data_IF_255658623141
#
_entry.id   IF_255658623141
#
_cell.length_a   1.000
_cell.length_b   1.000
_cell.length_c   1.000
_cell.angle_alpha   90.00
_cell.angle_beta   90.00
_cell.angle_gamma   90.00
#
_symmetry.space_group_name_H-M   'P 1'
#
loop_
_entity.id
_entity.type
_entity.pdbx_description
1 polymer ?
#
# COMPACT_ATOMS: atom_id res chain seq x y z
N UNK A 1 7.22 -50.16 15.23
CA UNK A 1 6.63 -49.55 14.21
C UNK A 1 7.47 -48.21 14.26
N UNK A 2 8.55 -47.92 13.97
CA UNK A 2 9.40 -47.71 12.97
C UNK A 2 8.35 -47.13 12.27
N UNK A 3 8.70 -46.15 11.16
CA UNK A 3 9.90 -45.16 10.70
C UNK A 3 10.67 -43.97 11.54
N UNK A 4 11.88 -43.92 11.48
CA UNK A 4 12.42 -43.24 11.71
C UNK A 4 13.11 -42.52 10.32
N UNK A 5 13.62 -41.48 9.90
CA UNK A 5 14.35 -41.07 9.23
C UNK A 5 14.68 -39.41 9.24
N UNK A 6 16.12 -39.26 10.05
CA UNK A 6 16.95 -38.24 9.99
C UNK A 6 17.24 -37.16 8.74
N UNK A 7 17.41 -35.70 8.54
CA UNK A 7 18.74 -35.31 7.98
C UNK A 7 17.84 -33.88 7.62
N UNK A 8 18.50 -32.79 8.01
CA UNK A 8 19.63 -32.22 8.67
C UNK A 8 19.72 -31.03 7.90
N UNK A 9 19.89 -30.55 8.59
CA UNK A 9 20.82 -28.60 8.41
C UNK A 9 20.77 -28.20 7.00
N UNK A 10 20.45 -26.95 7.09
CA UNK A 10 20.38 -25.33 6.63
C UNK A 10 19.71 -24.37 7.09
N UNK A 11 21.06 -23.78 8.09
CA UNK A 11 21.15 -22.62 8.09
C UNK A 11 20.21 -21.64 7.22
N UNK A 12 19.45 -20.83 6.93
CA UNK A 12 19.53 -19.35 6.48
C UNK A 12 18.26 -18.47 6.85
N UNK A 13 18.79 -17.65 7.96
CA UNK A 13 17.89 -16.59 8.28
C UNK A 13 17.93 -15.63 7.14
N UNK A 14 16.96 -15.65 6.31
CA UNK A 14 16.67 -14.01 5.71
C UNK A 14 15.36 -13.50 6.72
N UNK A 15 15.63 -12.70 7.49
CA UNK A 15 14.93 -11.26 8.20
C UNK A 15 14.96 -10.84 6.83
N UNK A 16 13.88 -10.08 5.82
CA UNK A 16 13.73 -9.28 4.69
C UNK A 16 13.06 -7.98 5.68
N UNK A 17 13.63 -7.12 6.52
CA UNK A 17 13.03 -5.78 6.71
C UNK A 17 12.51 -5.10 5.49
N UNK A 18 10.94 -5.06 6.10
CA UNK A 18 10.51 -4.24 5.61
C UNK A 18 11.62 -2.42 5.14
N UNK A 19 11.81 -2.66 3.87
CA UNK A 19 12.28 -1.27 3.55
C UNK A 19 12.38 -1.45 1.96
N UNK A 20 11.72 -0.53 0.94
CA UNK A 20 11.45 -0.51 -0.15
C UNK A 20 10.95 -1.77 -1.26
N UNK A 21 9.77 -1.61 -1.19
CA UNK A 21 9.22 -3.13 -2.08
C UNK A 21 8.85 -2.07 -3.02
N UNK A 22 9.92 -2.12 -4.45
CA UNK A 22 10.08 -2.01 -5.49
C UNK A 22 9.06 -2.86 -6.53
N UNK A 23 7.62 -2.37 -6.93
CA UNK A 23 6.23 -3.14 -7.32
C UNK A 23 7.03 -4.10 -8.48
N UNK A 24 6.09 -5.10 -8.52
CA UNK A 24 6.45 -6.13 -9.54
C UNK A 24 5.31 -5.89 -10.49
N UNK A 25 5.69 -5.21 -11.62
CA UNK A 25 4.19 -4.96 -12.38
C UNK A 25 4.19 -6.17 -13.50
N UNK A 26 3.19 -7.07 -13.22
CA UNK A 26 2.87 -7.96 -14.50
C UNK A 26 2.00 -7.32 -15.22
N UNK A 27 2.47 -6.50 -16.82
CA UNK A 27 1.86 -6.41 -17.32
C UNK A 27 0.82 -7.44 -18.45
N UNK A 28 -0.79 -6.89 -18.57
CA UNK A 28 -1.48 -7.75 -19.27
C UNK A 28 -0.90 -7.20 -20.56
N UNK A 29 -0.35 -8.86 -21.49
CA UNK A 29 -0.24 -9.20 -22.88
C UNK A 29 -2.02 -8.92 -23.68
N UNK A 30 -2.16 -7.45 -23.89
CA UNK A 30 -2.69 -7.62 -25.08
C UNK A 30 -2.50 -7.86 -26.06
N UNK A 31 -2.76 -8.31 -26.80
CA UNK A 31 -2.43 -8.89 -28.31
C UNK A 31 -3.06 -7.61 -29.22
N UNK A 32 -2.83 -6.47 -29.51
CA UNK A 32 -2.81 -5.49 -30.56
C UNK A 32 -1.87 -5.97 -32.20
N UNK A 33 -3.26 -6.56 -32.26
CA UNK A 33 -2.52 -7.22 -34.09
C UNK A 33 -2.64 -5.37 -34.70
N UNK A 34 -1.71 -5.46 -35.51
CA UNK A 34 -1.72 -4.06 -36.46
C UNK A 34 -0.80 -4.30 -37.56
N UNK A 35 -1.19 -4.82 -38.44
CA UNK A 35 -0.25 -4.87 -39.79
C UNK A 35 -0.88 -4.16 -40.50
N UNK A 36 0.36 -2.34 -40.52
CA UNK A 36 0.45 -2.03 -41.80
C UNK A 36 1.91 -1.54 -41.56
N UNK A 37 2.96 -1.50 -42.41
CA UNK A 37 4.05 -1.48 -42.79
C UNK A 37 3.72 -0.34 -44.07
N UNK A 38 4.03 0.68 -43.49
CA UNK A 38 4.20 1.79 -44.85
C UNK A 38 4.57 3.58 -44.21
N UNK A 39 5.80 3.42 -45.00
CA UNK A 39 7.26 3.75 -44.88
C UNK A 39 7.07 5.60 -45.69
N UNK A 40 6.95 6.21 -44.35
CA UNK A 40 7.64 7.65 -44.79
C UNK A 40 8.17 8.56 -43.23
N UNK A 41 9.06 9.08 -43.26
CA UNK A 41 9.91 9.78 -42.62
C UNK A 41 9.04 10.81 -41.32
N UNK A 42 9.18 10.58 -40.55
CA UNK A 42 8.90 11.92 -39.82
C UNK A 42 9.60 10.76 -38.04
N UNK A 43 10.42 11.96 -37.60
CA UNK A 43 10.94 11.25 -36.51
C UNK A 43 10.17 11.63 -35.32
N UNK A 44 9.34 10.92 -34.82
CA UNK A 44 8.15 10.48 -33.95
C UNK A 44 9.21 10.45 -32.51
N UNK A 45 9.75 11.28 -32.08
CA UNK A 45 10.41 10.93 -30.65
C UNK A 45 9.01 10.83 -30.06
N UNK A 46 8.60 9.60 -29.79
CA UNK A 46 7.48 9.10 -28.71
C UNK A 46 8.22 9.18 -27.51
N UNK A 47 8.11 10.21 -26.80
CA UNK A 47 9.06 10.66 -25.06
C UNK A 47 7.62 9.96 -24.36
N UNK A 48 8.33 8.41 -24.22
CA UNK A 48 7.61 7.84 -23.16
C UNK A 48 7.37 8.73 -21.78
N UNK A 49 6.08 9.25 -21.59
CA UNK A 49 6.35 9.73 -20.18
C UNK A 49 6.66 8.89 -19.00
N UNK A 50 7.48 8.80 -18.63
CA UNK A 50 8.34 7.91 -17.78
C UNK A 50 7.34 8.69 -16.39
N UNK A 51 5.86 8.16 -16.24
CA UNK A 51 5.67 8.31 -14.87
C UNK A 51 6.31 8.50 -13.71
N UNK A 52 6.75 9.28 -13.24
CA UNK A 52 7.90 9.24 -12.22
C UNK A 52 6.40 8.88 -10.84
N UNK A 53 6.31 7.72 -10.78
CA UNK A 53 5.93 7.40 -8.93
C UNK A 53 6.80 8.21 -8.33
N UNK A 54 6.96 9.28 -7.65
CA UNK A 54 7.72 9.98 -6.60
C UNK A 54 7.57 9.40 -5.56
N UNK A 55 8.37 8.82 -4.78
CA UNK A 55 7.85 8.42 -3.42
C UNK A 55 7.48 9.53 -2.87
N UNK A 56 6.74 9.16 -1.48
CA UNK A 56 6.59 10.13 -0.86
C UNK A 56 7.62 10.89 -0.01
N UNK A 57 7.19 12.88 0.29
CA UNK A 57 8.57 13.67 0.00
C UNK A 57 8.92 13.92 1.44
N UNK A 58 7.50 13.45 2.38
CA UNK A 58 8.04 13.95 3.59
C UNK A 58 6.92 15.81 3.90
N UNK A 59 6.31 15.75 2.91
CA UNK A 59 5.67 17.30 2.86
C UNK A 59 4.06 17.00 3.12
N UNK A 60 3.84 17.39 4.48
CA UNK A 60 2.29 17.33 5.09
C UNK A 60 1.39 18.07 4.44
N UNK A 61 0.82 17.97 3.75
CA UNK A 61 -0.44 18.21 2.90
C UNK A 61 -1.29 18.89 3.44
N UNK A 62 -1.89 18.01 4.59
CA UNK A 62 -2.93 18.17 5.74
C UNK A 62 -2.97 17.61 7.13
N UNK A 63 -3.52 18.28 8.06
CA UNK A 63 -3.96 17.42 9.53
C UNK A 63 -5.01 16.85 9.28
N UNK A 64 -4.89 15.12 9.77
CA UNK A 64 -6.43 14.55 9.37
C UNK A 64 -6.47 14.14 11.28
N UNK A 65 -7.46 13.56 11.43
CA UNK A 65 -8.39 13.39 12.46
C UNK A 65 -8.42 12.03 12.37
N UNK A 66 -7.92 11.04 13.46
CA UNK A 66 -8.38 9.53 13.61
C UNK A 66 -9.94 9.33 14.19
N UNK A 67 -10.72 8.65 13.82
CA UNK A 67 -11.85 8.56 13.84
C UNK A 67 -11.99 7.07 14.61
N UNK A 68 -11.26 5.97 14.66
CA UNK A 68 -11.21 4.79 14.96
C UNK A 68 -10.25 3.90 14.71
N UNK A 69 -9.52 3.09 15.45
CA UNK A 69 -8.54 1.94 15.43
C UNK A 69 -9.23 0.70 16.47
N UNK A 70 -9.57 -0.44 15.35
CA UNK A 70 -10.12 -1.64 15.96
C UNK A 70 -9.23 -2.84 15.37
N UNK A 71 -9.24 -3.63 16.52
CA UNK A 71 -9.19 -5.06 15.56
C UNK A 71 -10.62 -5.47 14.93
N UNK A 72 -10.12 -6.37 14.05
CA UNK A 72 -11.24 -6.99 13.00
C UNK A 72 -10.99 -8.49 12.64
N UNK A 73 -11.51 -9.78 12.99
CA UNK A 73 -11.27 -10.89 13.10
C UNK A 73 -11.22 -11.02 11.04
N UNK A 74 -12.17 -10.37 10.04
CA UNK A 74 -12.46 -10.64 9.24
C UNK A 74 -11.53 -9.80 8.29
N UNK A 75 -10.79 -9.58 8.40
CA UNK A 75 -9.94 -8.77 7.13
C UNK A 75 -9.71 -9.85 6.26
N UNK A 76 -9.61 -8.79 4.97
CA UNK A 76 -8.93 -9.80 3.87
C UNK A 76 -7.54 -9.48 3.71
N UNK A 77 -6.50 -10.45 3.87
CA UNK A 77 -5.09 -10.40 3.75
C UNK A 77 -4.93 -10.09 2.41
N UNK A 78 -3.49 -9.75 2.15
CA UNK A 78 -3.09 -9.92 0.80
C UNK A 78 -2.63 -11.28 -0.06
N UNK A 79 -3.08 -12.53 0.38
CA UNK A 79 -3.28 -13.90 0.23
C UNK A 79 -4.80 -14.01 -0.03
N UNK A 80 -5.38 -13.12 0.39
CA UNK A 80 -6.86 -13.45 -0.31
C UNK A 80 -7.40 -14.21 0.75
N UNK A 81 -7.21 -14.60 2.07
CA UNK A 81 -7.17 -15.13 3.40
C UNK A 81 -8.11 -14.15 4.04
N UNK A 82 -8.69 -14.63 5.26
CA UNK A 82 -9.67 -13.56 6.29
C UNK A 82 -8.69 -14.05 7.15
N UNK A 83 -8.70 -12.90 8.14
CA UNK A 83 -7.62 -13.04 9.10
C UNK A 83 -7.98 -11.91 10.00
N UNK A 84 -7.01 -11.91 11.13
CA UNK A 84 -7.39 -11.37 12.03
C UNK A 84 -6.25 -9.54 11.94
N UNK A 85 -6.78 -8.70 12.32
CA UNK A 85 -5.59 -7.16 11.48
C UNK A 85 -6.76 -6.11 12.41
N UNK A 86 -5.75 -5.16 12.49
CA UNK A 86 -6.28 -3.99 12.88
C UNK A 86 -6.82 -2.63 11.88
N UNK A 87 -7.65 -2.08 12.03
CA UNK A 87 -8.26 -1.30 11.16
C UNK A 87 -7.95 0.01 11.42
N UNK A 88 -7.33 1.11 11.06
CA UNK A 88 -7.25 2.50 11.40
C UNK A 88 -8.29 3.56 10.37
N UNK A 89 -9.62 4.04 10.93
CA UNK A 89 -9.66 4.85 10.08
C UNK A 89 -9.40 6.41 10.24
N UNK A 90 -9.23 7.11 9.11
CA UNK A 90 -8.89 8.48 9.15
C UNK A 90 -9.61 9.58 8.58
N UNK A 91 -10.18 10.49 9.10
CA UNK A 91 -10.35 11.84 8.43
C UNK A 91 -9.79 12.56 7.39
N UNK A 92 -9.37 12.96 6.51
CA UNK A 92 -8.83 14.12 5.78
C UNK A 92 -9.53 14.27 4.84
N UNK A 93 -9.43 15.71 4.39
CA UNK A 93 -10.30 16.21 2.64
C UNK A 93 -9.52 16.08 1.75
N UNK A 94 -8.10 16.73 1.86
CA UNK A 94 -7.31 16.78 1.11
C UNK A 94 -6.79 15.85 -0.06
N UNK A 95 -6.34 14.74 0.81
CA UNK A 95 -5.70 13.41 0.59
C UNK A 95 -6.57 12.44 -0.29
N UNK A 96 -8.23 12.61 0.33
CA UNK A 96 -9.00 12.15 -0.25
C UNK A 96 -9.94 12.91 -1.48
N UNK A 97 -9.68 13.89 -2.11
CA UNK A 97 -9.83 14.34 -3.09
C UNK A 97 -9.34 13.76 -4.59
N UNK A 98 -8.37 13.39 -4.38
CA UNK A 98 -7.76 12.07 -5.76
C UNK A 98 -7.53 10.69 -5.10
N UNK A 99 -7.95 10.39 -3.71
CA UNK A 99 -7.61 9.08 -3.67
C UNK A 99 -8.36 7.67 -4.39
N UNK A 100 -7.90 6.73 -4.66
CA UNK A 100 -8.13 5.73 -5.28
C UNK A 100 -8.00 4.37 -4.35
N UNK A 101 -8.87 3.27 -4.51
CA UNK A 101 -8.62 2.54 -3.45
C UNK A 101 -7.16 1.38 -4.08
N UNK A 102 -6.59 1.20 -3.17
CA UNK A 102 -5.71 0.80 -2.85
C UNK A 102 -4.40 1.91 -3.62
N UNK A 103 -4.54 2.74 -3.48
CA UNK A 103 -3.71 4.15 -3.35
C UNK A 103 -3.07 4.14 -2.13
N UNK A 104 -1.64 4.70 -1.88
CA UNK A 104 -0.40 4.89 -0.84
C UNK A 104 -0.44 5.75 -0.34
N UNK A 105 -1.35 5.58 1.15
CA UNK A 105 -1.07 7.58 2.17
C UNK A 105 -0.48 7.37 2.84
N UNK A 106 0.27 7.66 3.55
CA UNK A 106 1.28 8.99 4.28
C UNK A 106 0.42 8.79 6.09
N UNK A 107 0.36 7.77 6.67
CA UNK A 107 -0.33 8.67 7.89
C UNK A 107 1.27 8.74 8.74
N UNK A 108 1.59 10.08 9.14
CA UNK A 108 3.15 10.63 10.10
C UNK A 108 3.73 9.88 10.03
N UNK A 109 4.11 9.79 8.52
CA UNK A 109 5.69 8.99 7.82
C UNK A 109 5.48 7.47 7.66
N UNK A 110 3.96 6.76 8.16
CA UNK A 110 4.21 5.15 7.68
C UNK A 110 3.45 5.39 6.36
N UNK A 111 4.13 4.65 5.43
CA UNK A 111 3.06 4.60 3.96
C UNK A 111 2.17 2.99 4.33
N UNK A 112 0.99 3.63 3.54
CA UNK A 112 -0.13 2.42 4.42
C UNK A 112 -1.24 2.30 2.52
N UNK A 113 -1.91 1.51 2.58
CA UNK A 113 -2.68 0.83 1.76
C UNK A 113 -4.26 1.50 1.98
N UNK A 114 -4.85 2.10 1.15
CA UNK A 114 -6.41 2.36 1.55
C UNK A 114 -6.96 1.71 0.69
N UNK A 115 -7.92 0.71 1.61
CA UNK A 115 -8.57 -0.45 2.07
C UNK A 115 -10.16 -0.21 1.91
N UNK A 116 -10.45 0.83 1.74
CA UNK A 116 -11.80 1.64 2.19
C UNK A 116 -11.98 3.31 1.77
N UNK A 117 -12.93 3.80 1.31
CA UNK A 117 -12.77 5.44 0.87
C UNK A 117 -14.21 5.53 1.14
N UNK A 118 -14.65 6.40 2.00
CA UNK A 118 -15.63 7.06 2.55
C UNK A 118 -15.80 8.51 1.82
N UNK A 119 -16.15 8.90 0.77
CA UNK A 119 -16.44 9.80 0.29
C UNK A 119 -17.19 11.26 0.90
N UNK A 120 -18.39 10.41 1.57
CA UNK A 120 -19.49 11.77 1.59
C UNK A 120 -18.47 12.20 3.45
N UNK A 121 -18.25 11.10 4.13
CA UNK A 121 -17.36 11.67 5.42
C UNK A 121 -16.19 12.39 5.09
N UNK A 122 -15.61 12.17 4.12
CA UNK A 122 -14.00 11.92 3.83
C UNK A 122 -12.88 11.37 4.90
N UNK A 123 -13.45 10.41 4.72
CA UNK A 123 -12.65 9.21 5.27
C UNK A 123 -12.10 7.96 4.58
N UNK A 124 -10.93 7.73 5.16
CA UNK A 124 -10.06 6.76 4.49
C UNK A 124 -9.63 5.52 5.53
N UNK A 125 -9.84 3.96 5.12
CA UNK A 125 -9.79 3.41 5.82
C UNK A 125 -8.24 2.44 5.43
N UNK A 126 -7.46 2.63 6.80
CA UNK A 126 -6.31 1.04 6.71
C UNK A 126 -6.15 0.42 7.26
N UNK A 127 -5.37 -1.35 6.78
CA UNK A 127 -4.94 -2.19 7.51
C UNK A 127 -3.61 -2.08 8.50
N UNK A 128 -3.55 -1.76 9.32
CA UNK A 128 -1.90 -2.15 9.86
C UNK A 128 -1.60 -3.58 10.09
N UNK A 129 -0.49 -3.67 9.14
CA UNK A 129 0.23 -5.14 10.14
C UNK A 129 0.45 -5.10 11.50
N UNK A 130 0.23 -6.18 12.54
CA UNK A 130 0.95 -6.27 14.01
C UNK A 130 2.60 -5.94 13.89
N UNK A 131 3.21 -5.66 13.01
CA UNK A 131 5.00 -5.05 13.14
C UNK A 131 4.82 -3.67 13.02
N UNK A 132 3.80 -2.90 11.82
CA UNK A 132 3.63 -1.46 11.89
C UNK A 132 3.06 -0.64 13.44
N UNK A 133 2.11 -1.68 14.01
CA UNK A 133 2.08 -1.38 15.35
C UNK A 133 3.11 -0.96 16.43
N UNK A 134 3.33 -2.24 16.33
CA UNK A 134 5.11 -2.80 17.47
C UNK A 134 6.11 -1.52 16.91
N UNK A 135 5.91 -0.95 16.07
CA UNK A 135 7.65 -0.37 15.15
C UNK A 135 6.77 1.41 15.72
N UNK A 136 6.15 1.78 15.05
CA UNK A 136 5.53 2.78 14.80
C UNK A 136 4.22 3.42 16.48
N UNK A 137 4.28 4.71 16.14
CA UNK A 137 3.56 5.04 17.67
C UNK A 137 1.98 4.82 17.20
N UNK A 138 1.21 4.56 15.93
CA UNK A 138 -0.02 4.21 15.73
C UNK A 138 -1.06 3.34 16.64
N UNK A 139 0.02 2.33 17.07
CA UNK A 139 -0.71 1.67 17.85
C UNK A 139 -1.14 2.07 19.58
N UNK A 140 -1.04 3.16 19.25
CA UNK A 140 -1.26 4.16 20.64
C UNK A 140 -2.46 5.60 20.51
N UNK A 141 -2.64 5.24 19.10
CA UNK A 141 -3.10 6.37 18.82
C UNK A 141 -4.65 5.77 19.62
N UNK A 142 -5.81 7.22 19.84
CA UNK A 142 -7.12 7.10 19.75
C UNK A 142 -7.96 8.24 19.12
N UNK A 143 -9.49 7.87 19.14
CA UNK A 143 -10.41 8.65 18.51
C UNK A 143 -9.71 10.26 18.35
N UNK A 144 -9.78 11.18 17.99
CA UNK A 144 -9.79 12.45 18.11
C UNK A 144 -8.26 12.83 17.70
N UNK A 145 -7.05 11.85 18.22
CA UNK A 145 -6.26 12.21 18.13
C UNK A 145 -5.68 12.86 16.41
N UNK A 146 -4.93 13.80 16.11
CA UNK A 146 -4.25 14.25 14.81
C UNK A 146 -3.31 13.92 14.22
N UNK A 147 -3.11 13.61 12.78
CA UNK A 147 -2.33 12.68 12.79
C UNK A 147 -1.65 13.65 10.87
N UNK A 148 -0.47 13.45 10.94
CA UNK A 148 -0.19 14.25 9.79
C UNK A 148 -0.44 13.21 8.36
N UNK A 149 -0.79 14.13 7.26
CA UNK A 149 -1.16 13.39 6.24
C UNK A 149 -0.29 13.81 4.76
N UNK A 150 0.27 12.73 3.84
CA UNK A 150 0.69 13.15 2.90
C UNK A 150 0.19 11.75 2.36
N UNK A 151 0.23 12.25 0.36
CA UNK A 151 0.06 11.33 -0.64
C UNK A 151 1.17 11.82 -1.44
#
# INVERSE_FOLDING_TARGET
MMLSIKRGSALFALYLSASSCSAFSVSPTILSRNNNINNNNNNVVVRSKKSRHNMFTGIVEEMGTVVSLEEREDMILWDGSKGKGTELSVKGSVVMGEAYLGCSICVSGVCLTATELDADENVFKVGLAPETLRRTYLGELKEGDVVNLER
#
